data_IF_253265716205
#
_entry.id   IF_253265716205
#
_cell.length_a   1.000
_cell.length_b   1.000
_cell.length_c   1.000
_cell.angle_alpha   90.00
_cell.angle_beta   90.00
_cell.angle_gamma   90.00
#
_symmetry.space_group_name_H-M   'P 1'
#
loop_
_entity.id
_entity.type
_entity.pdbx_description
1 polymer ?
#
# COMPACT_ATOMS: atom_id res chain seq x y z
N UNK A 1 -20.93 -10.37 67.87
CA UNK A 1 -20.57 -9.30 66.65
C UNK A 1 -19.68 -10.25 65.49
N UNK A 2 -19.87 -11.05 64.89
CA UNK A 2 -18.76 -11.31 63.35
C UNK A 2 -18.95 -10.05 62.65
N UNK A 3 -17.49 -9.79 62.84
CA UNK A 3 -17.00 -9.04 61.80
C UNK A 3 -16.95 -9.45 59.85
N UNK A 4 -17.81 -9.11 59.22
CA UNK A 4 -17.76 -9.31 57.68
C UNK A 4 -16.36 -8.21 57.14
N UNK A 5 -15.28 -8.83 56.64
CA UNK A 5 -14.36 -8.06 56.33
C UNK A 5 -14.78 -8.31 54.44
N UNK A 6 -14.85 -7.14 53.45
CA UNK A 6 -15.30 -7.15 52.29
C UNK A 6 -14.04 -6.65 51.57
N UNK A 7 -13.24 -7.80 51.16
CA UNK A 7 -12.27 -7.74 50.19
C UNK A 7 -12.44 -7.11 49.00
N UNK A 8 -12.38 -5.49 48.26
CA UNK A 8 -12.78 -5.66 46.75
C UNK A 8 -12.12 -6.08 45.80
N UNK A 9 -12.33 -6.99 45.35
CA UNK A 9 -11.59 -7.81 43.64
C UNK A 9 -11.47 -6.60 42.94
N UNK A 10 -10.27 -6.18 42.67
CA UNK A 10 -10.01 -4.88 41.69
C UNK A 10 -9.96 -6.08 40.44
N UNK A 11 -10.86 -5.59 38.91
CA UNK A 11 -11.10 -6.19 37.86
C UNK A 11 -10.44 -5.17 36.89
N UNK A 12 -8.74 -5.10 37.08
CA UNK A 12 -7.90 -5.15 35.92
C UNK A 12 -8.40 -5.40 34.47
N UNK A 13 -9.19 -4.94 33.68
CA UNK A 13 -9.44 -4.80 32.36
C UNK A 13 -8.51 -4.53 31.36
N UNK A 14 -7.64 -5.77 31.21
CA UNK A 14 -6.30 -5.71 30.15
C UNK A 14 -6.76 -5.00 28.66
N UNK A 15 -6.36 -3.93 28.48
CA UNK A 15 -6.58 -2.70 27.43
C UNK A 15 -5.21 -3.50 26.58
N UNK A 16 -5.63 -4.10 25.44
CA UNK A 16 -5.10 -4.55 24.70
C UNK A 16 -4.94 -3.36 23.40
N UNK A 17 -3.52 -3.12 23.32
CA UNK A 17 -3.39 -1.95 22.83
C UNK A 17 -2.68 -2.70 21.67
N UNK A 18 -2.92 -2.23 20.27
CA UNK A 18 -2.57 -2.56 19.37
C UNK A 18 -0.92 -2.34 18.69
N UNK A 19 0.01 -3.00 18.70
CA UNK A 19 1.48 -2.34 18.57
C UNK A 19 1.05 -2.22 17.25
N UNK A 20 1.95 -0.76 16.47
CA UNK A 20 2.04 -0.69 15.61
C UNK A 20 3.26 -1.67 14.72
N UNK A 21 2.77 -2.09 13.65
CA UNK A 21 3.83 -3.04 12.72
C UNK A 21 4.88 -1.63 11.56
N UNK A 22 6.02 -1.92 11.66
CA UNK A 22 6.62 -0.73 10.85
C UNK A 22 7.74 -1.90 10.65
N UNK A 23 7.57 -1.74 9.05
CA UNK A 23 8.85 -2.47 7.85
C UNK A 23 9.62 -0.86 7.37
N UNK A 24 11.28 -1.48 8.00
CA UNK A 24 12.20 -0.01 7.93
C UNK A 24 13.23 -0.81 7.29
N UNK A 25 13.60 -0.10 6.01
CA UNK A 25 14.99 -0.90 5.90
C UNK A 25 16.30 -0.26 6.58
N UNK A 26 16.97 -1.89 7.19
CA UNK A 26 18.38 -1.84 7.80
C UNK A 26 19.67 -1.95 6.94
N UNK A 27 19.72 -1.65 5.76
CA UNK A 27 20.67 -1.80 5.05
C UNK A 27 22.00 -2.87 5.55
N UNK A 28 21.26 -3.62 6.16
CA UNK A 28 22.16 -4.99 6.89
C UNK A 28 21.61 -6.48 6.09
N UNK A 29 20.11 -6.45 6.27
CA UNK A 29 19.39 -7.64 6.09
C UNK A 29 18.99 -7.82 4.46
N UNK A 30 18.94 -9.20 3.77
CA UNK A 30 18.15 -9.49 2.75
C UNK A 30 16.94 -8.63 2.48
N UNK A 31 16.91 -7.81 1.80
CA UNK A 31 15.66 -6.76 1.59
C UNK A 31 14.21 -7.88 1.93
N UNK A 32 14.28 -8.77 1.02
CA UNK A 32 13.47 -10.03 0.67
C UNK A 32 12.51 -10.90 2.02
N UNK A 33 13.72 -11.20 2.75
CA UNK A 33 14.33 -11.51 3.83
C UNK A 33 13.64 -10.61 5.44
N UNK A 34 13.95 -9.41 5.24
CA UNK A 34 13.30 -8.42 6.04
C UNK A 34 11.73 -8.43 5.45
N UNK A 35 11.36 -7.97 4.65
CA UNK A 35 10.24 -8.16 3.86
C UNK A 35 8.87 -9.13 4.55
N UNK A 36 9.19 -10.51 4.20
CA UNK A 36 8.57 -11.30 4.67
C UNK A 36 8.82 -11.91 6.26
N UNK A 37 9.62 -11.33 6.76
CA UNK A 37 9.70 -11.90 8.60
C UNK A 37 8.66 -10.36 8.88
N UNK A 38 8.15 -9.40 8.52
CA UNK A 38 7.40 -8.23 9.15
C UNK A 38 6.15 -8.45 8.73
N UNK A 39 6.08 -9.00 7.05
CA UNK A 39 4.66 -8.73 6.77
C UNK A 39 4.17 -9.85 6.63
N UNK A 40 4.92 -11.13 7.20
CA UNK A 40 4.76 -12.60 7.01
C UNK A 40 4.58 -13.06 5.91
N UNK A 41 5.46 -14.35 5.75
CA UNK A 41 5.28 -15.34 4.55
C UNK A 41 5.84 -15.25 3.70
N UNK A 42 5.34 -15.43 2.53
CA UNK A 42 5.69 -15.09 0.99
C UNK A 42 5.04 -13.57 0.50
N UNK A 43 5.52 -12.67 1.21
CA UNK A 43 4.68 -11.13 0.92
C UNK A 43 5.25 -10.42 0.04
N UNK A 44 6.23 -11.04 -1.06
CA UNK A 44 6.58 -10.91 -2.35
C UNK A 44 6.09 -11.04 -3.75
N UNK A 45 5.71 -10.10 -4.56
CA UNK A 45 4.85 -10.30 -5.86
C UNK A 45 6.14 -9.64 -7.04
N UNK A 46 7.15 -10.59 -7.22
CA UNK A 46 8.04 -10.08 -7.86
C UNK A 46 8.29 -10.69 -9.26
N UNK A 47 9.00 -10.37 -10.00
CA UNK A 47 8.69 -10.90 -11.75
C UNK A 47 10.66 -11.44 -11.49
N UNK A 48 10.85 -12.33 -10.42
CA UNK A 48 12.34 -12.64 -10.31
C UNK A 48 12.67 -13.85 -11.29
N UNK A 49 11.69 -14.70 -11.04
CA UNK A 49 11.53 -16.02 -12.81
C UNK A 49 11.83 -15.65 -13.94
N UNK A 50 12.10 -14.23 -14.25
CA UNK A 50 11.42 -13.62 -15.41
C UNK A 50 13.40 -13.48 -16.18
N UNK A 51 13.87 -13.16 -15.18
CA UNK A 51 15.54 -12.94 -15.09
C UNK A 51 16.31 -13.00 -14.26
N UNK A 52 17.67 -13.35 -13.51
CA UNK A 52 18.02 -13.61 -12.19
C UNK A 52 18.59 -12.34 -12.13
N UNK A 53 17.68 -11.25 -11.77
CA UNK A 53 18.41 -10.25 -10.92
C UNK A 53 17.24 -10.34 -9.44
N UNK A 54 17.82 -9.69 -8.92
CA UNK A 54 16.49 -9.07 -7.74
C UNK A 54 16.23 -7.83 -8.36
N UNK A 55 15.19 -7.83 -7.47
CA UNK A 55 14.03 -6.39 -7.86
C UNK A 55 13.79 -5.75 -6.87
N UNK A 56 13.96 -5.98 -5.65
CA UNK A 56 13.59 -5.31 -4.63
C UNK A 56 15.38 -5.36 -3.47
N UNK A 57 16.02 -4.12 -3.19
CA UNK A 57 17.13 -3.76 -2.80
C UNK A 57 17.33 -3.19 -1.97
N UNK A 58 17.96 -2.48 -1.25
CA UNK A 58 18.06 -1.21 0.22
C UNK A 58 19.16 -0.52 -0.61
N UNK A 59 19.15 0.83 -0.57
CA UNK A 59 19.91 1.81 -0.64
C UNK A 59 19.99 3.12 0.61
N UNK A 60 21.14 3.82 1.17
CA UNK A 60 21.21 4.68 1.81
C UNK A 60 20.73 6.10 1.16
N UNK A 61 19.30 6.19 1.50
CA UNK A 61 18.75 7.74 0.83
C UNK A 61 19.64 8.96 1.76
N UNK A 62 20.14 9.78 1.23
CA UNK A 62 20.60 10.84 1.84
C UNK A 62 19.63 12.29 1.79
N UNK A 63 18.94 12.38 1.54
CA UNK A 63 17.39 12.97 2.05
C UNK A 63 16.75 12.82 3.11
N UNK A 64 16.18 11.23 3.29
CA UNK A 64 15.53 11.08 4.49
C UNK A 64 16.77 10.30 5.72
N UNK A 65 18.55 10.26 5.30
CA UNK A 65 19.16 10.03 6.41
C UNK A 65 18.95 8.56 7.26
N UNK A 66 18.65 7.61 6.09
CA UNK A 66 18.21 6.35 6.99
C UNK A 66 18.57 5.51 5.27
N UNK A 67 18.43 4.23 5.03
CA UNK A 67 18.26 2.78 4.30
C UNK A 67 16.90 2.69 3.73
N UNK A 68 16.71 2.81 2.65
CA UNK A 68 14.65 3.05 2.04
C UNK A 68 15.43 1.59 0.98
N UNK A 69 14.08 1.05 1.39
CA UNK A 69 13.73 -0.03 0.13
C UNK A 69 13.94 0.27 -1.30
N UNK A 70 14.08 -0.11 -2.43
CA UNK A 70 14.57 0.01 -3.76
C UNK A 70 13.60 -0.76 -4.58
N UNK A 71 12.60 -0.45 -5.42
CA UNK A 71 12.05 -1.54 -5.77
C UNK A 71 12.31 -1.44 -8.09
N UNK A 72 13.27 -2.10 -8.25
CA UNK A 72 13.77 -1.91 -9.77
C UNK A 72 12.73 -2.50 -10.62
N UNK A 73 11.97 -2.21 -11.80
CA UNK A 73 11.04 -3.07 -12.62
C UNK A 73 11.65 -2.95 -13.91
N UNK A 74 12.00 -3.73 -14.88
CA UNK A 74 12.48 -3.43 -15.92
C UNK A 74 11.51 -3.37 -17.01
N UNK A 75 11.30 -2.72 -18.41
CA UNK A 75 10.09 -2.46 -18.94
C UNK A 75 10.52 -3.64 -20.00
N UNK A 76 11.45 -4.41 -20.29
CA UNK A 76 11.55 -5.33 -21.63
C UNK A 76 11.63 -6.87 -20.85
N UNK A 77 12.23 -7.02 -20.12
CA UNK A 77 12.17 -8.18 -19.16
C UNK A 77 11.02 -8.45 -18.18
N UNK A 78 10.51 -7.59 -17.44
CA UNK A 78 9.61 -8.41 -16.38
C UNK A 78 7.99 -8.40 -16.66
N UNK A 79 7.48 -9.52 -16.04
CA UNK A 79 6.04 -9.21 -16.56
C UNK A 79 5.28 -9.56 -15.11
N UNK A 80 3.86 -10.05 -14.91
CA UNK A 80 3.38 -10.72 -13.68
C UNK A 80 3.65 -11.59 -13.07
N UNK A 81 4.70 -12.04 -12.49
CA UNK A 81 5.55 -13.34 -11.67
C UNK A 81 5.76 -14.45 -12.69
N UNK A 82 5.48 -14.72 -14.15
CA UNK A 82 5.52 -15.56 -14.96
C UNK A 82 4.10 -16.07 -15.67
N UNK A 83 3.44 -15.52 -15.01
CA UNK A 83 1.83 -15.65 -15.04
C UNK A 83 1.08 -15.09 -15.94
N UNK A 84 1.49 -14.27 -15.81
CA UNK A 84 0.52 -13.44 -17.26
C UNK A 84 2.24 -12.33 -17.47
N UNK A 85 1.78 -12.04 -19.03
CA UNK A 85 2.68 -11.09 -19.98
C UNK A 85 2.38 -9.61 -20.46
N UNK A 86 0.65 -9.52 -20.66
CA UNK A 86 0.14 -8.50 -20.67
C UNK A 86 0.24 -6.99 -19.99
N UNK A 87 0.92 -7.16 -18.87
CA UNK A 87 1.31 -6.68 -17.70
C UNK A 87 2.62 -6.74 -16.87
N UNK A 88 3.25 -5.72 -16.11
CA UNK A 88 4.44 -6.26 -14.72
C UNK A 88 3.84 -5.84 -13.56
N UNK A 89 4.46 -6.78 -12.45
CA UNK A 89 4.25 -6.72 -11.37
C UNK A 89 5.54 -6.72 -10.55
N UNK A 90 6.05 -5.88 -9.61
CA UNK A 90 6.77 -5.85 -8.46
C UNK A 90 5.70 -5.06 -7.20
N UNK A 91 5.81 -5.86 -6.19
CA UNK A 91 5.22 -5.24 -5.27
C UNK A 91 5.06 -6.56 -3.74
N UNK A 92 4.90 -5.73 -2.57
CA UNK A 92 5.28 -6.55 -1.69
C UNK A 92 3.16 -6.38 -0.94
N UNK A 93 2.86 -7.07 -0.12
CA UNK A 93 1.69 -7.16 0.49
C UNK A 93 1.60 -7.78 1.64
N UNK A 94 0.16 -7.59 2.12
CA UNK A 94 0.09 -8.50 3.37
C UNK A 94 -0.95 -10.26 2.74
N UNK A 95 -0.90 -10.80 3.85
CA UNK A 95 -2.01 -11.84 3.17
C UNK A 95 -2.47 -13.21 3.76
N UNK A 96 -3.47 -13.66 3.34
CA UNK A 96 -3.52 -15.22 4.18
C UNK A 96 -2.73 -15.13 6.01
N UNK A 97 -1.70 -15.75 5.49
CA UNK A 97 -0.40 -15.97 6.67
C UNK A 97 0.27 -15.19 7.37
N UNK A 98 0.02 -13.94 7.37
CA UNK A 98 -0.09 -12.30 8.20
C UNK A 98 -0.63 -12.74 9.20
N UNK A 99 -0.08 -11.68 10.22
CA UNK A 99 -1.04 -12.04 11.26
C UNK A 99 -2.07 -10.40 11.08
N UNK A 100 -3.37 -10.97 12.11
CA UNK A 100 -4.53 -10.45 11.57
C UNK A 100 -4.01 -8.79 11.82
N UNK A 101 -3.70 -8.15 12.80
CA UNK A 101 -3.02 -7.04 12.93
C UNK A 101 -2.61 -6.05 11.73
N UNK A 102 -1.92 -7.23 10.81
CA UNK A 102 -1.27 -6.77 9.29
C UNK A 102 -2.46 -6.95 8.26
N UNK A 103 -3.83 -6.74 8.50
CA UNK A 103 -4.81 -7.11 7.31
C UNK A 103 -5.76 -5.82 8.14
N UNK A 104 -7.11 -5.56 7.26
CA UNK A 104 -7.98 -5.28 7.56
C UNK A 104 -9.13 -5.86 7.41
N UNK A 105 -9.91 -6.65 8.87
CA UNK A 105 -10.99 -7.33 9.02
C UNK A 105 -12.36 -6.09 9.27
N UNK A 106 -13.58 -6.94 9.09
CA UNK A 106 -14.86 -5.77 9.11
C UNK A 106 -15.05 -5.62 10.36
N UNK A 107 -15.09 -4.29 10.56
CA UNK A 107 -15.73 -3.12 11.15
C UNK A 107 -14.18 -2.25 11.96
N UNK A 108 -12.79 -3.00 11.54
CA UNK A 108 -11.95 -2.25 11.99
C UNK A 108 -11.73 -0.93 11.13
N UNK A 109 -10.84 -0.38 12.11
CA UNK A 109 -10.51 0.83 11.53
C UNK A 109 -8.61 0.60 11.26
N UNK A 110 -8.11 0.82 10.51
CA UNK A 110 -6.56 0.43 9.92
C UNK A 110 -6.10 1.67 9.37
N UNK A 111 -4.93 2.09 9.97
CA UNK A 111 -4.28 3.74 9.49
C UNK A 111 -2.83 3.06 8.65
N UNK A 112 -2.82 3.20 7.40
CA UNK A 112 -1.44 2.66 6.94
C UNK A 112 -0.73 4.02 6.54
N UNK A 113 1.01 4.19 7.17
CA UNK A 113 1.66 5.88 6.88
C UNK A 113 3.04 4.89 5.82
N UNK A 114 3.47 5.90 4.96
CA UNK A 114 4.76 4.98 4.50
C UNK A 114 4.87 6.47 3.70
N UNK A 115 6.54 6.56 3.40
CA UNK A 115 7.01 7.10 2.22
C UNK A 115 7.01 6.60 1.27
N UNK A 116 7.33 7.28 0.14
CA UNK A 116 7.86 7.12 -1.36
C UNK A 116 8.24 8.43 -2.20
N UNK A 117 9.30 7.76 -2.95
CA UNK A 117 9.75 8.30 -4.21
C UNK A 117 9.26 7.43 -5.98
N UNK A 118 8.99 8.26 -6.43
CA UNK A 118 9.19 7.78 -7.71
C UNK A 118 10.50 8.48 -8.58
N UNK A 119 10.66 8.06 -9.52
CA UNK A 119 11.95 8.82 -10.86
C UNK A 119 11.17 10.04 -10.87
N UNK A 120 12.60 11.03 -10.99
CA UNK A 120 12.21 12.23 -11.89
C UNK A 120 11.98 12.00 -13.20
N UNK A 121 11.76 11.30 -14.16
CA UNK A 121 11.15 10.94 -15.22
C UNK A 121 9.89 9.76 -15.08
N UNK A 122 9.05 9.60 -14.31
CA UNK A 122 8.48 8.04 -14.25
C UNK A 122 7.40 8.51 -14.43
N UNK A 123 7.15 7.57 -15.68
CA UNK A 123 6.41 6.95 -17.02
C UNK A 123 4.93 6.20 -16.57
N UNK A 124 4.03 6.93 -16.60
CA UNK A 124 2.94 6.25 -15.99
C UNK A 124 2.50 5.64 -17.29
N UNK A 125 1.47 4.78 -16.99
CA UNK A 125 0.28 4.28 -18.47
C UNK A 125 -0.82 4.92 -18.72
N UNK A 126 -1.42 5.20 -19.96
CA UNK A 126 -2.95 5.41 -19.74
C UNK A 126 -3.62 4.51 -19.34
N UNK A 127 -3.26 3.74 -19.57
CA UNK A 127 -5.07 2.40 -18.94
C UNK A 127 -4.42 1.73 -17.47
N UNK A 128 -3.30 1.36 -16.74
CA UNK A 128 -3.30 1.43 -15.67
C UNK A 128 -1.69 1.48 -14.95
N UNK A 129 -0.81 2.43 -14.11
CA UNK A 129 -0.08 2.16 -13.05
C UNK A 129 0.06 2.50 -11.57
N UNK A 130 -0.78 1.11 -11.09
CA UNK A 130 -0.96 1.60 -9.29
C UNK A 130 0.51 1.52 -9.02
N UNK A 131 0.31 2.46 -8.10
CA UNK A 131 1.78 2.24 -7.20
C UNK A 131 1.12 1.86 -5.07
N UNK A 132 0.02 1.67 -5.27
CA UNK A 132 -0.51 1.51 -3.82
C UNK A 132 -1.89 0.68 -4.12
N UNK A 133 -2.35 -0.15 -3.26
CA UNK A 133 -3.50 -0.58 -3.59
C UNK A 133 -4.27 -1.43 -2.00
N UNK A 134 -5.36 -1.24 -1.91
CA UNK A 134 -6.18 -2.06 -1.08
C UNK A 134 -7.12 -2.89 -1.69
N UNK A 135 -7.15 -4.33 -1.67
CA UNK A 135 -7.51 -5.30 -1.90
C UNK A 135 -7.92 -6.14 -0.71
N UNK A 136 -9.20 -7.24 -1.57
CA UNK A 136 -9.86 -8.17 -0.71
C UNK A 136 -8.79 -9.44 -0.99
N UNK A 137 -8.59 -9.94 0.41
CA UNK A 137 -7.74 -11.14 0.26
C UNK A 137 -7.96 -12.13 -0.19
N UNK A 138 -9.70 -12.45 -0.76
CA UNK A 138 -10.17 -13.82 -0.95
C UNK A 138 -11.27 -13.45 -1.74
N UNK A 139 -12.54 -14.33 -1.38
CA UNK A 139 -13.53 -13.53 -2.15
C UNK A 139 -13.67 -13.04 -3.65
N UNK A 140 -14.46 -11.70 -3.77
CA UNK A 140 -14.41 -11.11 -4.39
C UNK A 140 -12.91 -10.32 -4.45
N UNK A 141 -11.99 -11.08 -5.05
CA UNK A 141 -10.71 -10.15 -4.88
C UNK A 141 -10.31 -10.00 -6.33
N UNK A 142 -11.23 -10.19 -7.37
CA UNK A 142 -10.65 -9.70 -8.93
C UNK A 142 -10.05 -8.01 -8.85
N UNK A 143 -10.75 -7.17 -8.44
CA UNK A 143 -10.42 -5.58 -8.55
C UNK A 143 -9.72 -5.53 -7.46
N UNK A 144 -8.84 -3.89 -7.13
CA UNK A 144 -8.68 -3.51 -5.96
C UNK A 144 -10.19 -2.98 -5.49
N UNK A 145 -10.48 -2.20 -4.12
CA UNK A 145 -10.93 -1.83 -3.42
C UNK A 145 -10.33 -0.17 -3.45
N UNK A 146 -9.14 0.23 -3.06
CA UNK A 146 -8.99 1.27 -3.30
C UNK A 146 -7.37 1.43 -4.16
N UNK A 147 -6.86 2.25 -5.09
CA UNK A 147 -5.23 1.98 -5.41
C UNK A 147 -5.16 3.78 -6.07
N UNK A 148 -3.96 4.19 -5.49
CA UNK A 148 -2.99 5.30 -5.74
C UNK A 148 -2.50 4.87 -7.29
N UNK A 149 -2.84 5.50 -7.82
CA UNK A 149 -2.36 5.15 -9.75
C UNK A 149 -2.31 6.76 -10.43
N UNK A 150 -0.77 6.71 -10.32
CA UNK A 150 -0.28 7.32 -11.57
C UNK A 150 -0.39 7.61 -12.79
N UNK A 151 -1.20 8.15 -13.64
CA UNK A 151 -1.82 8.03 -14.73
C UNK A 151 -1.27 9.16 -16.02
N UNK A 152 -1.18 8.50 -17.18
CA UNK A 152 -0.75 9.48 -18.56
C UNK A 152 -1.80 10.01 -18.83
N UNK A 153 -1.56 11.39 -18.91
CA UNK A 153 -2.90 12.37 -19.68
C UNK A 153 -2.27 13.96 -20.09
N UNK A 154 -3.17 15.21 -20.11
CA UNK A 154 -2.37 16.00 -20.44
C UNK A 154 -3.04 17.06 -19.31
N UNK A 155 -2.15 17.25 -18.38
CA UNK A 155 -1.06 17.01 -17.98
C UNK A 155 -1.79 15.51 -17.19
N UNK A 156 -0.01 14.76 -17.05
CA UNK A 156 -0.12 13.15 -16.42
C UNK A 156 -0.77 13.71 -14.73
N UNK A 157 -1.28 12.47 -13.94
CA UNK A 157 -2.23 12.88 -13.10
C UNK A 157 -1.85 11.73 -12.03
N UNK A 158 -1.66 12.02 -10.42
CA UNK A 158 -2.12 11.14 -9.77
C UNK A 158 -3.90 10.81 -9.30
N UNK A 159 -4.04 9.75 -9.38
CA UNK A 159 -5.40 9.41 -8.85
C UNK A 159 -5.73 9.07 -8.38
N UNK A 160 -6.61 8.52 -7.17
CA UNK A 160 -7.35 7.80 -6.13
C UNK A 160 -8.64 7.22 -6.49
N UNK A 161 -8.31 6.09 -6.97
CA UNK A 161 -9.55 5.41 -7.21
C UNK A 161 -10.27 4.30 -6.60
N UNK A 162 -11.30 4.59 -6.35
CA UNK A 162 -12.77 3.30 -5.87
C UNK A 162 -13.39 2.75 -7.07
N UNK A 163 -13.08 1.24 -6.09
CA UNK A 163 -13.54 0.46 -6.74
C UNK A 163 -14.80 -0.89 -5.48
N UNK A 164 -16.20 -0.24 -5.56
CA UNK A 164 -16.65 -0.79 -4.47
C UNK A 164 -16.94 -2.10 -4.78
N UNK A 165 -17.86 -3.12 -4.22
CA UNK A 165 -18.40 -4.46 -4.14
C UNK A 165 -18.96 -4.62 -5.52
N UNK A 166 -19.70 -3.68 -6.69
CA UNK A 166 -20.60 -3.77 -7.20
C UNK A 166 -20.88 -2.64 -8.74
N UNK A 167 -20.93 -2.30 -9.53
CA UNK A 167 -21.39 -1.40 -10.18
C UNK A 167 -21.89 0.02 -9.42
N UNK A 168 -22.42 -0.33 -8.94
CA UNK A 168 -23.46 0.71 -8.63
C UNK A 168 -23.11 1.34 -6.84
N UNK A 169 -21.84 0.37 -6.53
CA UNK A 169 -21.23 0.92 -5.10
C UNK A 169 -20.02 1.76 -5.52
N UNK A 170 -19.38 1.34 -6.70
CA UNK A 170 -18.43 1.99 -7.23
C UNK A 170 -18.28 3.06 -7.31
N UNK A 171 -17.64 3.82 -6.71
CA UNK A 171 -17.69 6.01 -7.08
C UNK A 171 -16.46 6.10 -8.40
N UNK A 172 -15.71 5.09 -8.78
CA UNK A 172 -14.89 5.42 -9.37
C UNK A 172 -13.66 6.57 -8.77
N UNK A 173 -13.01 7.87 -9.67
CA UNK A 173 -11.99 9.06 -8.94
C UNK A 173 -12.70 9.55 -8.28
N UNK A 174 -12.61 9.21 -7.06
CA UNK A 174 -12.20 10.00 -5.98
C UNK A 174 -11.87 11.48 -5.96
N UNK A 175 -10.65 11.60 -6.28
CA UNK A 175 -9.85 12.43 -6.28
C UNK A 175 -8.95 12.58 -7.61
N UNK A 176 -7.85 13.48 -8.47
CA UNK A 176 -7.01 13.40 -8.51
C UNK A 176 -5.81 15.02 -8.37
N UNK A 177 -4.41 14.96 -8.98
CA UNK A 177 -3.64 16.27 -8.83
C UNK A 177 -2.93 16.05 -10.04
N UNK A 178 -1.81 16.74 -10.13
CA UNK A 178 -1.22 16.83 -11.10
C UNK A 178 0.17 15.91 -10.43
N UNK A 179 0.75 14.88 -11.50
CA UNK A 179 2.00 13.82 -10.83
C UNK A 179 2.77 15.02 -11.03
N UNK A 180 3.20 16.20 -11.24
CA UNK A 180 4.18 16.57 -11.53
C UNK A 180 5.06 16.58 -10.18
N UNK A 181 4.43 17.08 -9.29
CA UNK A 181 4.79 17.04 -7.93
C UNK A 181 5.73 16.33 -7.18
N UNK A 182 5.02 15.03 -7.39
CA UNK A 182 5.88 13.86 -7.14
C UNK A 182 7.11 12.74 -7.74
N UNK A 183 7.57 13.92 -8.82
CA UNK A 183 8.38 13.53 -9.57
C UNK A 183 9.84 13.25 -8.86
N UNK A 184 10.70 12.63 -8.48
CA UNK A 184 11.96 12.93 -8.02
C UNK A 184 11.75 13.34 -6.26
N UNK A 185 10.55 13.02 -6.11
CA UNK A 185 10.59 13.87 -4.73
C UNK A 185 9.46 12.61 -3.24
N UNK A 186 10.72 13.09 -2.55
CA UNK A 186 10.33 12.33 -1.72
C UNK A 186 8.77 12.63 -0.64
N UNK A 187 7.80 11.59 -0.18
CA UNK A 187 6.61 12.25 -0.22
C UNK A 187 5.99 11.19 1.36
N UNK A 188 5.77 11.57 2.53
CA UNK A 188 4.66 10.87 3.30
C UNK A 188 3.41 10.71 3.16
N UNK A 189 2.81 9.48 2.85
CA UNK A 189 1.19 9.34 2.80
C UNK A 189 1.08 8.77 4.49
N UNK A 190 -0.43 9.27 4.77
CA UNK A 190 -1.52 9.13 5.48
C UNK A 190 -2.43 8.46 4.96
N UNK A 191 -2.64 6.77 5.08
CA UNK A 191 -3.81 6.81 4.74
C UNK A 191 -4.87 5.74 5.98
N UNK A 192 -6.01 5.80 6.30
CA UNK A 192 -7.19 5.68 7.02
C UNK A 192 -8.68 5.03 6.71
N UNK A 193 -8.85 3.40 6.55
CA UNK A 193 -9.87 3.13 6.25
C UNK A 193 -10.58 2.60 7.38
N UNK A 194 -11.76 2.75 7.49
CA UNK A 194 -13.03 2.02 8.29
C UNK A 194 -13.53 0.88 7.63
N UNK A 195 -13.38 -0.50 7.69
CA UNK A 195 -13.87 -1.56 6.56
C UNK A 195 -15.27 -1.67 6.99
N UNK A 196 -16.21 -0.91 5.94
CA UNK A 196 -17.46 -1.55 6.11
C UNK A 196 -18.07 -1.16 4.58
N UNK A 197 -19.17 -1.98 4.45
CA UNK A 197 -19.89 -1.94 3.02
C UNK A 197 -20.47 -0.33 3.15
N UNK A 198 -20.43 0.49 4.29
CA UNK A 198 -20.90 1.81 4.71
C UNK A 198 -19.19 1.96 5.57
N UNK A 199 -18.23 2.44 4.71
CA UNK A 199 -17.20 3.07 5.44
C UNK A 199 -16.68 4.27 5.33
N UNK A 200 -15.42 4.71 6.29
CA UNK A 200 -14.90 5.95 5.69
C UNK A 200 -13.44 5.58 5.48
N UNK A 201 -13.42 6.17 4.88
CA UNK A 201 -11.90 6.42 3.91
C UNK A 201 -11.19 7.88 4.02
N UNK A 202 -10.07 7.81 4.36
CA UNK A 202 -9.01 9.15 3.96
C UNK A 202 -7.64 8.77 3.27
N UNK A 203 -7.46 9.61 2.83
CA UNK A 203 -5.77 10.15 2.23
C UNK A 203 -5.22 11.39 2.18
N UNK A 204 -3.92 11.22 2.98
CA UNK A 204 -3.26 12.43 2.84
C UNK A 204 -1.83 12.30 2.18
N UNK A 205 -1.18 13.41 1.52
CA UNK A 205 0.19 12.86 0.95
C UNK A 205 0.68 14.17 1.05
N UNK A 206 1.83 13.83 1.76
CA UNK A 206 2.93 15.47 1.83
C UNK A 206 4.09 15.62 1.44
N UNK A 207 4.94 16.43 1.00
CA UNK A 207 5.92 16.26 0.90
C UNK A 207 6.86 16.47 2.00
N UNK A 208 8.08 15.74 1.79
CA UNK A 208 8.58 15.80 3.13
C UNK A 208 9.49 16.88 3.28
N UNK A 209 10.40 17.77 1.90
CA UNK A 209 11.15 19.06 2.28
C UNK A 209 10.29 20.49 2.50
N UNK A 210 9.11 20.54 2.81
CA UNK A 210 8.18 21.74 3.17
C UNK A 210 7.09 21.19 3.82
N UNK A 211 6.91 20.07 4.09
CA UNK A 211 5.25 19.73 4.49
C UNK A 211 4.45 20.37 3.76
N UNK A 212 4.50 20.50 2.45
CA UNK A 212 3.15 21.19 1.50
C UNK A 212 2.87 19.84 1.47
N UNK A 213 1.00 19.86 1.42
CA UNK A 213 0.32 19.04 1.03
C UNK A 213 0.00 19.02 -0.35
N UNK A 214 0.26 17.93 -1.24
CA UNK A 214 0.26 17.36 -2.29
C UNK A 214 -1.26 16.97 -2.82
N UNK A 215 -1.65 16.05 -1.53
CA UNK A 215 -3.20 15.29 -1.77
C UNK A 215 -3.71 15.34 -0.49
N UNK A 216 -5.13 15.82 -0.58
CA UNK A 216 -5.92 14.89 0.79
C UNK A 216 -7.10 15.01 0.09
N UNK A 217 -7.62 13.99 0.74
CA UNK A 217 -8.87 13.30 0.41
C UNK A 217 -9.84 12.69 1.77
N UNK A 218 -11.01 12.82 1.65
CA UNK A 218 -11.93 12.23 3.05
C UNK A 218 -12.95 11.88 2.66
N UNK A 219 -13.82 10.46 2.37
CA UNK A 219 -15.29 10.25 2.15
C UNK A 219 -16.04 9.59 3.78
N UNK A 220 -16.99 9.78 3.72
CA UNK A 220 -17.58 9.04 5.23
C UNK A 220 -19.21 8.42 4.74
N UNK A 221 -18.63 7.85 3.71
CA UNK A 221 -19.91 6.61 3.31
C UNK A 221 -19.54 6.10 1.86
N UNK A 222 -18.74 4.91 2.22
CA UNK A 222 -17.85 4.56 1.12
C UNK A 222 -18.01 2.93 1.17
N UNK A 223 -18.09 2.32 0.11
CA UNK A 223 -17.86 0.69 0.01
C UNK A 223 -16.41 0.04 -0.14
N UNK A 224 -16.23 -0.48 1.30
CA UNK A 224 -14.62 -1.16 1.59
C UNK A 224 -14.88 -1.91 1.58
N UNK A 225 -15.82 -2.82 1.44
CA UNK A 225 -15.70 -4.58 2.28
C UNK A 225 -16.92 -5.24 0.82
N UNK A 226 -16.05 -6.36 0.87
CA UNK A 226 -16.48 -7.13 -0.37
C UNK A 226 -17.02 -8.64 -0.03
N UNK A 227 -17.91 -8.41 -0.88
CA UNK A 227 -18.21 -9.81 -0.53
C UNK A 227 -17.38 -11.21 -0.40
N UNK A 228 -17.97 -11.74 0.38
CA UNK A 228 -17.78 -13.14 0.98
C UNK A 228 -15.93 -12.95 1.28
N UNK A 229 -15.57 -11.89 1.31
CA UNK A 229 -13.90 -11.56 1.62
C UNK A 229 -14.03 -11.85 3.04
N UNK A 230 -13.17 -12.16 3.51
CA UNK A 230 -12.36 -12.33 5.17
C UNK A 230 -11.55 -11.36 5.51
N UNK A 231 -10.93 -10.53 4.77
CA UNK A 231 -10.01 -9.24 5.50
C UNK A 231 -9.55 -8.68 3.88
N UNK A 232 -9.10 -7.55 3.91
CA UNK A 232 -8.52 -6.47 3.07
C UNK A 232 -7.19 -6.41 3.09
N UNK A 233 -6.78 -5.90 2.03
CA UNK A 233 -5.07 -6.49 2.33
C UNK A 233 -4.51 -4.99 1.84
N UNK A 234 -2.97 -4.19 2.23
CA UNK A 234 -2.65 -3.34 1.82
C UNK A 234 -1.54 -4.23 0.32
N UNK A 235 -1.33 -3.49 -0.47
CA UNK A 235 -0.10 -3.86 -1.17
C UNK A 235 0.47 -2.59 -1.56
N UNK A 236 2.14 -2.41 -1.63
CA UNK A 236 3.01 -1.44 -1.82
C UNK A 236 3.74 -1.85 -3.29
N UNK A 237 4.34 -0.92 -4.08
CA UNK A 237 5.08 -1.04 -5.27
C UNK A 237 4.93 -0.59 -6.77
N UNK A 238 4.70 -1.44 -7.83
CA UNK A 238 4.77 -1.12 -9.09
C UNK A 238 3.72 -1.97 -10.01
N UNK A 239 2.29 -1.97 -10.47
CA UNK A 239 1.36 -2.81 -11.02
C UNK A 239 0.35 -2.06 -12.13
N UNK A 240 1.32 -2.50 -13.42
CA UNK A 240 1.42 -1.92 -15.14
C UNK A 240 0.89 -2.48 -15.86
N UNK A 241 -0.05 -2.16 -16.52
CA UNK A 241 0.08 -2.66 -18.22
C UNK A 241 0.74 -2.45 -18.88
N UNK A 242 1.16 -3.56 -19.68
CA UNK A 242 1.98 -3.33 -20.80
C UNK A 242 1.32 -3.29 -21.87
N UNK A 243 0.35 -2.76 -22.07
CA UNK A 243 -0.85 -2.37 -23.62
C UNK A 243 -0.28 -1.49 -24.60
N UNK A 244 0.73 -0.35 -23.52
CA UNK A 244 1.30 1.23 -24.34
C UNK A 244 2.59 1.48 -24.08
N UNK A 245 3.47 0.44 -25.08
CA UNK A 245 5.06 -0.06 -24.78
C UNK A 245 5.39 1.77 -24.93
N UNK A 246 4.68 2.21 -25.81
CA UNK A 246 6.08 3.48 -25.72
C UNK A 246 5.71 4.10 -24.37
N UNK A 247 4.88 3.83 -23.58
CA UNK A 247 4.38 4.89 -22.47
C UNK A 247 5.11 4.11 -21.21
N UNK A 248 6.52 3.15 -21.13
CA UNK A 248 6.91 2.46 -20.52
C UNK A 248 8.23 2.66 -20.45
N UNK A 249 9.66 2.91 -19.57
CA UNK A 249 10.62 2.13 -19.56
C UNK A 249 11.08 1.52 -18.24
N UNK A 250 12.14 1.17 -17.99
CA UNK A 250 13.11 0.95 -16.29
C UNK A 250 12.20 2.09 -15.61
N UNK A 251 11.82 1.51 -14.17
CA UNK A 251 11.04 2.19 -13.14
C UNK A 251 12.22 1.81 -11.89
N UNK A 252 12.43 2.78 -10.79
CA UNK A 252 12.58 2.60 -9.85
C UNK A 252 11.79 3.19 -8.62
N UNK A 253 11.34 2.32 -7.92
CA UNK A 253 10.50 3.41 -7.31
C UNK A 253 11.14 2.92 -5.33
N UNK A 254 11.23 4.02 -4.84
CA UNK A 254 11.60 3.92 -3.38
C UNK A 254 10.50 3.73 -2.36
N UNK A 255 10.49 3.22 -1.19
CA UNK A 255 10.00 3.13 0.09
C UNK A 255 10.36 2.71 1.37
N UNK A 256 10.16 3.98 2.29
CA UNK A 256 10.68 4.06 3.55
C UNK A 256 9.37 3.56 4.61
N UNK A 257 9.86 3.40 5.49
CA UNK A 257 9.23 3.24 6.98
C UNK A 257 7.35 2.76 6.72
N UNK A 258 7.34 1.89 5.85
CA UNK A 258 5.80 1.66 6.31
C UNK A 258 5.65 0.83 6.94
N UNK A 259 4.58 1.25 7.94
CA UNK A 259 3.39 0.63 8.92
C UNK A 259 1.96 0.89 8.87
N UNK A 260 1.49 -0.24 9.63
CA UNK A 260 0.44 -0.87 9.77
C UNK A 260 0.35 -0.80 11.13
N UNK A 261 -1.25 0.23 11.32
CA UNK A 261 -1.82 0.53 12.58
C UNK A 261 -3.12 0.15 12.96
N UNK A 262 -3.97 -1.10 13.37
CA UNK A 262 -5.27 -1.22 13.61
C UNK A 262 -5.53 -0.13 15.36
N UNK A 263 -6.51 0.60 14.90
CA UNK A 263 -7.17 1.65 16.00
C UNK A 263 -8.10 0.98 16.99
#
# INVERSE_FOLDING_TARGET
>A
MKKIVIIPLLLCAAITVNAQTLLKADGKSDAYALISKTLGGDACEVPDCAHPVKHIGQEFDKQLNEYVFVFNIHAKEDNDRCKSFDRQRLEIKTYGPSASKLKGELNETVVYKWKFRIDSNFKAQPTFTHIHQIKAGDGDAGAPIITLTPRFGKPDKMEVIHTGSSKSTSQGKLTEVDLAPFRGTWVEVTEQLHYATKGTYSISIKRISDGKELLKYSNADIDLWRDNTSFCRPKWGIYRSLKSPEYIRDETLRFADISIQEL
#
